data_IF_136280656689
#
_entry.id   IF_136280656689
#
_cell.length_a   1.000
_cell.length_b   1.000
_cell.length_c   1.000
_cell.angle_alpha   90.00
_cell.angle_beta   90.00
_cell.angle_gamma   90.00
#
_symmetry.space_group_name_H-M   'P 1'
#
loop_
_entity.id
_entity.type
_entity.pdbx_description
1 polymer ?
#
# COMPACT_ATOMS: atom_id res chain seq x y z
N UNK A 1 -48.99 -65.91 48.37
CA UNK A 1 -48.21 -65.73 47.42
C UNK A 1 -48.35 -64.23 46.90
N UNK A 2 -46.98 -63.61 47.72
CA UNK A 2 -47.01 -62.14 47.05
C UNK A 2 -46.09 -61.75 46.00
N UNK A 3 -46.77 -60.58 44.92
CA UNK A 3 -46.14 -59.95 43.75
C UNK A 3 -45.70 -58.60 44.11
N UNK A 4 -44.22 -58.12 44.78
CA UNK A 4 -43.81 -56.97 44.56
C UNK A 4 -43.98 -56.26 43.34
N UNK A 5 -44.59 -55.55 42.94
CA UNK A 5 -44.41 -54.49 42.20
C UNK A 5 -43.14 -53.75 42.03
N UNK A 6 -41.96 -53.69 41.41
CA UNK A 6 -40.51 -52.47 41.18
C UNK A 6 -41.24 -51.44 40.50
N UNK A 7 -41.68 -49.95 40.96
CA UNK A 7 -41.47 -48.83 40.42
C UNK A 7 -39.81 -48.42 39.43
N UNK A 8 -39.81 -48.40 38.48
CA UNK A 8 -38.86 -47.94 38.12
C UNK A 8 -38.65 -46.27 37.98
N UNK A 9 -38.49 -45.25 38.60
CA UNK A 9 -38.82 -43.72 38.11
C UNK A 9 -36.96 -43.56 37.20
N UNK A 10 -38.01 -43.14 35.89
CA UNK A 10 -36.92 -42.97 34.81
C UNK A 10 -37.26 -41.22 35.25
N UNK A 11 -35.87 -40.71 35.32
CA UNK A 11 -35.39 -39.53 35.22
C UNK A 11 -35.21 -38.75 34.61
N UNK A 12 -35.96 -38.12 33.78
CA UNK A 12 -35.27 -37.59 32.32
C UNK A 12 -34.92 -36.19 32.61
N UNK A 13 -33.68 -35.97 32.30
CA UNK A 13 -32.72 -35.19 32.66
C UNK A 13 -33.13 -33.85 31.29
N UNK A 14 -33.39 -32.94 31.31
CA UNK A 14 -33.44 -31.77 30.75
C UNK A 14 -32.30 -31.43 30.49
N UNK A 15 -31.67 -30.98 29.32
CA UNK A 15 -30.54 -30.85 28.84
C UNK A 15 -30.71 -29.45 28.49
N UNK A 16 -30.55 -28.19 29.02
CA UNK A 16 -30.71 -26.58 28.74
C UNK A 16 -29.63 -26.51 28.09
N UNK A 17 -30.18 -26.61 26.12
CA UNK A 17 -28.95 -26.53 25.60
C UNK A 17 -29.31 -24.56 25.90
N UNK A 18 -28.27 -23.94 26.43
CA UNK A 18 -27.77 -22.78 25.79
C UNK A 18 -27.61 -22.19 24.01
N UNK A 19 -28.98 -21.07 24.35
CA UNK A 19 -28.70 -20.28 22.50
C UNK A 19 -27.42 -20.14 22.66
N UNK A 20 -26.26 -20.22 21.69
CA UNK A 20 -25.40 -19.41 21.20
C UNK A 20 -26.15 -18.42 20.29
N UNK A 21 -25.57 -17.72 21.52
CA UNK A 21 -25.71 -16.33 20.64
C UNK A 21 -24.29 -16.05 19.60
N UNK A 22 -24.91 -16.25 18.48
CA UNK A 22 -24.37 -16.23 17.01
C UNK A 22 -23.79 -14.59 17.04
N UNK A 23 -22.54 -14.40 17.12
CA UNK A 23 -21.94 -12.80 17.28
C UNK A 23 -22.25 -12.86 16.03
N UNK A 24 -22.69 -11.64 15.39
CA UNK A 24 -22.79 -11.47 13.99
C UNK A 24 -21.52 -11.00 13.58
N UNK A 25 -20.98 -11.59 12.45
CA UNK A 25 -19.70 -11.60 11.42
C UNK A 25 -19.91 -10.28 11.36
N UNK A 26 -18.47 -9.17 11.86
CA UNK A 26 -18.37 -7.98 11.69
C UNK A 26 -17.68 -7.90 10.07
N UNK A 27 -17.76 -7.20 9.10
CA UNK A 27 -17.45 -6.78 7.94
C UNK A 27 -16.91 -5.64 7.78
N UNK A 28 -15.58 -5.47 7.51
CA UNK A 28 -14.71 -4.62 7.41
C UNK A 28 -14.24 -4.67 5.76
N UNK A 29 -14.39 -3.11 4.73
CA UNK A 29 -14.14 -3.47 3.40
C UNK A 29 -13.06 -1.91 3.52
N UNK A 30 -12.08 -2.81 2.88
CA UNK A 30 -10.98 -1.68 2.83
C UNK A 30 -10.64 -1.82 0.86
N UNK A 31 -10.19 -0.01 0.41
CA UNK A 31 -9.87 -0.79 -1.09
C UNK A 31 -8.75 1.00 -1.52
N UNK A 32 -8.15 0.70 -2.70
CA UNK A 32 -7.50 1.84 -2.97
C UNK A 32 -6.04 1.70 -2.98
N UNK A 33 -5.01 2.68 -2.53
CA UNK A 33 -3.43 2.29 -2.94
C UNK A 33 -3.08 0.81 -3.14
N UNK A 34 -2.15 0.47 -4.03
CA UNK A 34 -1.70 -0.58 -4.44
C UNK A 34 -0.38 -0.63 -4.15
N UNK A 35 0.08 0.60 -3.37
CA UNK A 35 1.60 0.84 -2.43
C UNK A 35 1.10 0.49 -1.07
N UNK A 36 -0.51 0.94 -0.19
CA UNK A 36 -0.79 0.67 0.91
C UNK A 36 -1.03 -0.83 0.98
N UNK A 37 -1.63 -1.21 0.15
CA UNK A 37 -2.20 -2.61 -0.05
C UNK A 37 -1.32 -4.13 0.54
N UNK A 38 -0.43 -4.36 0.86
CA UNK A 38 0.47 -5.27 0.98
C UNK A 38 0.87 -5.51 2.68
N UNK A 39 0.62 -4.23 3.41
CA UNK A 39 0.43 -3.64 4.32
C UNK A 39 -0.64 -4.36 5.16
N UNK A 40 -2.46 -3.45 4.48
CA UNK A 40 -3.71 -3.80 5.18
C UNK A 40 -3.81 -5.20 4.76
N UNK A 41 -3.27 -5.94 3.66
CA UNK A 41 -3.41 -7.37 3.65
C UNK A 41 -2.71 -8.25 4.55
N UNK A 42 -1.66 -7.79 4.90
CA UNK A 42 -1.09 -8.82 5.85
C UNK A 42 -1.23 -8.44 7.48
N UNK A 43 -2.01 -7.27 7.91
CA UNK A 43 -2.52 -7.00 8.59
C UNK A 43 -4.15 -7.22 8.99
N UNK A 44 -4.74 -7.70 7.76
CA UNK A 44 -6.40 -8.12 8.03
C UNK A 44 -6.18 -9.56 8.04
N UNK A 45 -4.88 -10.68 7.15
CA UNK A 45 -4.75 -12.12 7.83
C UNK A 45 -4.78 -12.09 9.04
N UNK A 46 -3.72 -11.19 9.78
CA UNK A 46 -3.39 -11.65 10.96
C UNK A 46 -4.46 -11.54 12.39
N UNK A 47 -5.10 -10.26 11.58
CA UNK A 47 -6.25 -9.49 13.07
C UNK A 47 -7.39 -10.64 12.58
N UNK A 48 -7.53 -11.11 11.62
CA UNK A 48 -8.37 -12.15 11.22
C UNK A 48 -8.48 -13.54 11.88
N UNK A 49 -7.38 -13.99 12.11
CA UNK A 49 -6.52 -14.82 12.49
C UNK A 49 -6.94 -14.80 14.30
N UNK A 50 -6.45 -13.64 14.96
CA UNK A 50 -7.28 -13.20 16.11
C UNK A 50 -8.54 -12.89 16.80
N UNK A 51 -9.41 -13.02 15.99
CA UNK A 51 -10.92 -12.33 15.62
C UNK A 51 -11.68 -13.08 14.60
N UNK A 52 -11.93 -14.36 15.10
CA UNK A 52 -12.84 -14.98 14.01
C UNK A 52 -13.82 -14.57 14.04
N UNK A 53 -14.35 -13.68 13.96
CA UNK A 53 -15.86 -12.73 13.90
C UNK A 53 -15.92 -11.78 13.09
N UNK A 54 -14.06 -11.50 12.33
CA UNK A 54 -13.97 -10.33 11.92
C UNK A 54 -13.65 -11.00 10.38
N UNK A 55 -14.30 -10.36 9.19
CA UNK A 55 -13.63 -10.61 8.17
C UNK A 55 -13.44 -9.17 7.26
N UNK A 56 -12.31 -8.80 6.81
CA UNK A 56 -11.95 -7.74 6.20
C UNK A 56 -11.25 -8.33 4.84
N UNK A 57 -12.23 -7.44 3.77
CA UNK A 57 -11.78 -7.41 2.23
C UNK A 57 -10.83 -6.69 2.20
N UNK A 58 -9.98 -6.57 1.38
CA UNK A 58 -8.99 -5.21 0.56
C UNK A 58 -8.70 -5.64 -0.91
N UNK A 59 -8.73 -4.22 -1.15
CA UNK A 59 -8.62 -4.15 -2.46
C UNK A 59 -7.84 -3.04 -2.92
N UNK A 60 -7.35 -3.73 -4.48
CA UNK A 60 -6.67 -2.18 -5.08
C UNK A 60 -7.68 -0.82 -5.90
N UNK A 61 -7.38 -0.11 -6.90
CA UNK A 61 -7.67 0.59 -7.39
C UNK A 61 -6.94 2.07 -7.58
N UNK A 62 -6.21 2.44 -6.56
CA UNK A 62 -5.21 3.99 -6.69
C UNK A 62 -5.99 4.32 -5.72
N UNK A 63 -5.24 5.23 -5.21
CA UNK A 63 -5.20 6.32 -3.81
C UNK A 63 -6.13 7.27 -4.04
N UNK A 64 -6.99 7.67 -5.44
CA UNK A 64 -8.41 8.30 -5.93
C UNK A 64 -9.39 7.42 -5.68
N UNK A 65 -9.40 6.27 -6.15
CA UNK A 65 -10.10 5.20 -6.37
C UNK A 65 -10.91 5.30 -4.94
N UNK A 66 -9.63 5.01 -4.03
CA UNK A 66 -10.02 4.35 -2.52
C UNK A 66 -10.55 5.89 -1.89
N UNK A 67 -10.29 6.77 -2.12
CA UNK A 67 -10.98 8.45 -1.42
C UNK A 67 -12.10 8.29 -1.84
N UNK A 68 -12.68 8.08 -3.18
CA UNK A 68 -13.94 8.43 -4.11
C UNK A 68 -14.79 7.60 -3.21
N UNK A 69 -14.42 5.71 -3.21
CA UNK A 69 -15.41 4.95 -1.99
C UNK A 69 -15.40 4.83 -1.59
N UNK A 70 -14.36 5.29 -0.38
CA UNK A 70 -15.12 5.86 1.23
C UNK A 70 -15.78 7.28 0.83
N UNK A 71 -15.44 8.08 0.30
CA UNK A 71 -16.55 9.16 0.42
C UNK A 71 -17.63 8.87 0.38
N UNK A 72 -18.02 8.03 -1.01
CA UNK A 72 -19.41 7.30 -1.03
C UNK A 72 -20.24 6.69 -0.18
N UNK A 73 -18.70 6.07 1.08
CA UNK A 73 -19.49 5.09 1.55
C UNK A 73 -19.78 3.21 1.26
N UNK A 74 -19.06 3.27 -0.06
CA UNK A 74 -19.37 2.19 -0.95
C UNK A 74 -17.82 0.83 0.02
N UNK A 75 -17.12 1.43 0.75
CA UNK A 75 -16.13 1.14 2.06
C UNK A 75 -15.84 1.41 2.89
N UNK A 76 -15.70 1.14 3.66
CA UNK A 76 -15.53 1.07 5.33
C UNK A 76 -13.56 2.30 5.50
N UNK A 77 -12.84 1.71 4.76
CA UNK A 77 -11.64 2.15 4.48
C UNK A 77 -11.07 2.66 3.19
N UNK A 78 -10.75 3.84 2.98
CA UNK A 78 -10.13 4.47 1.76
C UNK A 78 -8.57 4.23 1.90
N UNK A 79 -7.63 3.77 1.37
CA UNK A 79 -6.14 3.25 1.30
C UNK A 79 -5.86 4.41 0.32
N UNK A 80 -4.81 5.56 1.25
CA UNK A 80 -4.57 6.48 -0.18
C UNK A 80 -2.76 6.79 0.45
N UNK A 81 -1.69 7.14 -0.72
CA UNK A 81 -0.26 7.29 -0.86
C UNK A 81 -0.66 8.87 -0.22
N UNK A 82 -1.73 9.59 -0.50
CA UNK A 82 -2.18 11.44 -1.03
C UNK A 82 -3.02 11.44 0.03
N UNK A 83 -3.09 13.17 0.44
CA UNK A 83 -3.96 13.25 1.34
C UNK A 83 -5.35 13.98 0.93
N UNK A 84 -6.80 13.63 1.02
CA UNK A 84 -7.88 13.79 0.90
C UNK A 84 -8.15 15.36 0.34
N UNK A 85 -8.25 16.09 -0.69
CA UNK A 85 -8.87 17.33 -1.12
C UNK A 85 -10.05 17.84 -1.32
N UNK A 86 -10.37 18.81 -0.69
CA UNK A 86 -11.92 19.17 -0.26
C UNK A 86 -12.91 17.73 -0.25
N UNK A 87 -12.57 17.13 0.73
CA UNK A 87 -13.25 16.31 1.35
C UNK A 87 -13.52 16.36 2.86
N UNK A 88 -14.19 17.27 3.09
CA UNK A 88 -14.71 17.72 4.83
C UNK A 88 -15.13 16.61 5.71
N UNK A 89 -15.80 15.39 5.10
CA UNK A 89 -16.42 14.40 6.18
C UNK A 89 -15.41 13.47 5.99
N UNK A 90 -14.34 12.90 5.58
CA UNK A 90 -13.10 12.39 5.47
C UNK A 90 -12.49 12.65 6.90
N UNK A 91 -12.20 11.45 7.73
CA UNK A 91 -11.40 11.92 8.36
C UNK A 91 -10.22 10.81 8.64
N UNK A 92 -8.43 11.44 8.52
CA UNK A 92 -7.55 11.02 8.43
C UNK A 92 -6.99 10.05 9.64
N UNK A 93 -6.85 8.96 9.25
CA UNK A 93 -6.33 8.33 9.66
C UNK A 93 -4.41 7.80 9.16
N UNK A 94 -3.37 8.56 9.18
CA UNK A 94 -1.94 8.53 8.93
C UNK A 94 -1.48 7.13 9.87
N UNK A 95 -0.77 6.11 9.31
CA UNK A 95 -0.90 4.87 9.40
C UNK A 95 0.53 4.59 9.58
N UNK A 96 1.04 4.53 8.28
CA UNK A 96 2.59 4.74 7.68
C UNK A 96 3.42 5.13 7.28
N UNK A 97 4.67 4.96 6.89
CA UNK A 97 5.38 5.99 6.09
C UNK A 97 5.80 4.45 4.90
N UNK A 98 5.97 5.05 3.67
CA UNK A 98 6.55 4.33 2.40
C UNK A 98 7.91 5.38 1.71
N UNK A 99 8.88 4.31 1.30
CA UNK A 99 9.49 5.27 0.41
C UNK A 99 9.34 4.26 -1.40
N UNK A 100 9.34 4.81 -2.12
CA UNK A 100 9.30 4.58 -3.45
C UNK A 100 10.34 4.38 -4.38
N UNK A 101 10.52 3.45 -5.29
CA UNK A 101 11.74 3.30 -5.99
C UNK A 101 12.09 3.78 -7.38
N UNK A 102 12.52 4.74 -7.76
CA UNK A 102 12.49 4.76 -9.74
C UNK A 102 13.08 3.25 -9.75
N UNK A 103 12.62 2.80 -10.82
CA UNK A 103 12.63 1.06 -10.98
C UNK A 103 13.43 1.08 -12.43
N UNK A 104 14.19 0.20 -12.95
CA UNK A 104 14.75 -0.19 -13.85
C UNK A 104 15.59 -1.90 -14.61
N UNK A 105 15.22 -2.28 -15.12
CA UNK A 105 15.40 -3.74 -15.96
C UNK A 105 17.03 -3.78 -15.91
N UNK A 106 17.77 -4.12 -14.81
CA UNK A 106 19.34 -4.78 -14.84
C UNK A 106 19.86 -4.39 -16.68
N UNK A 107 18.97 -5.02 -17.53
CA UNK A 107 19.68 -4.59 -19.05
C UNK A 107 20.58 -3.00 -19.22
N UNK A 108 19.34 -2.23 -18.41
CA UNK A 108 19.81 -0.43 -18.63
C UNK A 108 21.11 -0.25 -18.51
N UNK A 109 21.66 -0.74 -17.66
CA UNK A 109 23.11 -0.41 -16.69
C UNK A 109 23.19 0.60 -15.90
N UNK A 110 22.25 1.12 -15.01
CA UNK A 110 22.41 2.25 -14.47
C UNK A 110 22.10 1.70 -13.24
N UNK A 111 22.51 2.53 -12.10
CA UNK A 111 22.41 2.02 -10.74
C UNK A 111 22.00 3.62 -9.86
N UNK A 112 22.31 4.68 -10.29
CA UNK A 112 22.08 5.78 -9.91
C UNK A 112 21.62 7.24 -11.41
N UNK A 113 20.47 8.31 -10.99
CA UNK A 113 20.18 9.27 -11.75
C UNK A 113 19.80 10.33 -10.85
N UNK A 114 20.30 10.98 -11.65
CA UNK A 114 20.20 12.63 -10.95
C UNK A 114 18.44 13.14 -11.58
N UNK A 115 17.93 13.75 -10.76
CA UNK A 115 16.40 14.11 -10.57
C UNK A 115 16.63 14.36 -11.98
N UNK A 116 17.40 15.27 -12.83
CA UNK A 116 17.02 16.12 -13.76
C UNK A 116 16.90 14.93 -15.10
N UNK A 117 17.85 14.14 -14.79
CA UNK A 117 18.09 12.56 -16.14
C UNK A 117 16.10 12.05 -15.80
N UNK A 118 16.05 11.95 -14.51
CA UNK A 118 14.36 11.41 -14.13
C UNK A 118 13.49 12.21 -14.77
N UNK A 119 13.37 12.88 -14.81
CA UNK A 119 12.43 13.92 -15.30
C UNK A 119 12.83 14.27 -17.09
N UNK A 120 13.64 13.93 -17.73
CA UNK A 120 14.12 14.04 -19.10
C UNK A 120 13.98 12.78 -19.58
N UNK A 121 13.87 11.67 -18.71
CA UNK A 121 12.96 10.48 -19.21
C UNK A 121 12.05 10.22 -19.07
N UNK A 122 11.14 10.72 -18.44
CA UNK A 122 10.36 10.32 -18.45
C UNK A 122 8.95 11.47 -18.92
N UNK A 123 9.81 12.78 -19.31
CA UNK A 123 9.15 13.56 -20.44
C UNK A 123 9.41 13.15 -21.56
N UNK A 124 10.48 11.99 -22.15
CA UNK A 124 10.41 11.70 -23.42
C UNK A 124 11.95 12.38 -23.94
N UNK A 125 12.61 13.44 -23.54
CA UNK A 125 13.36 14.23 -24.01
C UNK A 125 14.58 12.96 -23.76
N UNK A 126 14.89 12.27 -22.93
CA UNK A 126 15.70 11.51 -23.27
C UNK A 126 15.25 9.80 -23.30
N UNK A 127 15.64 8.95 -24.60
CA UNK A 127 15.29 7.80 -25.10
C UNK A 127 15.88 6.61 -25.40
N UNK A 128 17.28 7.08 -24.96
CA UNK A 128 18.35 5.79 -24.81
C UNK A 128 18.77 6.30 -23.38
N UNK A 129 19.32 4.92 -22.73
CA UNK A 129 20.18 4.84 -21.56
C UNK A 129 21.70 5.57 -21.68
N UNK A 130 22.37 5.21 -22.82
CA UNK A 130 23.38 5.69 -22.67
C UNK A 130 23.83 7.32 -22.76
N UNK A 131 22.70 7.95 -22.58
CA UNK A 131 22.89 9.68 -23.19
C UNK A 131 22.45 9.95 -21.37
N UNK A 132 22.63 8.45 -20.25
CA UNK A 132 22.38 8.60 -18.81
C UNK A 132 23.48 8.00 -18.08
N UNK A 133 24.21 7.30 -19.00
CA UNK A 133 25.42 6.38 -18.86
C UNK A 133 24.91 4.90 -18.53
N UNK A 134 24.24 4.87 -19.14
CA UNK A 134 23.46 3.32 -19.47
C UNK A 134 24.00 2.66 -20.97
N UNK A 135 23.41 1.70 -21.11
CA UNK A 135 23.90 0.77 -22.24
C UNK A 135 23.14 1.46 -23.27
N UNK A 136 23.65 1.51 -24.73
CA UNK A 136 23.24 1.50 -25.71
C UNK A 136 21.91 0.71 -26.27
N UNK A 137 20.78 1.41 -25.56
CA UNK A 137 19.31 0.75 -25.09
C UNK A 137 17.97 1.61 -25.31
N UNK A 138 17.24 1.16 -25.60
CA UNK A 138 16.16 2.13 -25.95
C UNK A 138 15.28 2.16 -24.55
N UNK A 139 15.33 3.04 -24.06
CA UNK A 139 14.14 3.63 -22.67
C UNK A 139 12.61 3.04 -22.89
N UNK A 140 11.97 2.30 -22.34
CA UNK A 140 10.38 2.11 -22.17
C UNK A 140 10.31 2.76 -21.44
N UNK A 141 9.29 4.02 -21.11
CA UNK A 141 8.44 4.27 -19.83
C UNK A 141 7.59 4.08 -19.75
N UNK A 142 7.53 2.97 -18.33
CA UNK A 142 6.14 2.40 -17.67
C UNK A 142 5.22 3.71 -16.50
N UNK A 143 4.39 4.25 -16.85
CA UNK A 143 3.71 5.20 -15.94
C UNK A 143 2.20 4.91 -15.59
N UNK A 144 1.81 5.65 -14.29
CA UNK A 144 0.70 4.79 -13.84
C UNK A 144 -0.11 6.23 -14.23
N UNK A 145 -1.74 5.35 -14.09
CA UNK A 145 -2.96 6.22 -13.99
C UNK A 145 -3.49 7.36 -13.59
N UNK A 146 -3.84 8.16 -13.53
CA UNK A 146 -4.14 9.40 -12.66
C UNK A 146 -4.67 8.91 -11.51
N UNK A 147 -5.80 7.90 -11.34
CA UNK A 147 -5.66 7.50 -9.86
C UNK A 147 -4.49 7.25 -8.57
N UNK A 148 -3.57 7.06 -9.47
CA UNK A 148 -2.61 5.88 -8.70
C UNK A 148 -1.77 7.32 -7.28
N UNK A 149 -1.78 7.28 -6.50
CA UNK A 149 -1.23 7.86 -5.60
C UNK A 149 0.22 8.16 -5.44
N UNK A 150 1.01 7.02 -5.76
CA UNK A 150 2.50 6.94 -6.17
C UNK A 150 2.83 7.67 -7.09
N UNK A 151 1.59 7.77 -8.09
CA UNK A 151 1.89 8.97 -9.76
C UNK A 151 2.14 10.14 -8.80
N UNK A 152 0.72 10.76 -8.10
CA UNK A 152 0.95 11.58 -7.69
C UNK A 152 2.12 12.27 -7.19
N UNK A 153 2.31 11.07 -6.28
CA UNK A 153 3.76 11.52 -4.74
C UNK A 153 5.28 11.54 -6.07
N UNK A 154 4.54 11.25 -7.21
CA UNK A 154 6.08 10.70 -8.06
C UNK A 154 6.26 12.51 -8.57
N UNK A 155 5.09 12.86 -8.93
CA UNK A 155 4.93 14.23 -9.73
C UNK A 155 5.11 15.65 -8.59
N UNK A 156 4.60 15.36 -7.34
CA UNK A 156 5.38 16.35 -6.72
C UNK A 156 6.38 16.34 -6.53
N UNK A 157 7.18 15.12 -6.35
CA UNK A 157 8.27 14.85 -5.26
C UNK A 157 9.66 14.60 -6.66
N UNK A 158 9.33 14.55 -7.48
CA UNK A 158 9.97 14.30 -8.37
C UNK A 158 10.68 15.28 -9.73
N UNK A 159 9.08 14.93 -10.56
CA UNK A 159 8.97 15.65 -11.24
C UNK A 159 8.41 17.43 -11.57
N UNK A 160 7.83 17.77 -10.49
CA UNK A 160 7.84 19.35 -10.41
C UNK A 160 6.69 18.98 -11.74
N UNK A 161 7.63 20.73 -12.18
CA UNK A 161 6.84 21.16 -13.22
C UNK A 161 7.16 20.61 -14.66
N UNK A 162 7.69 19.32 -14.84
CA UNK A 162 8.07 18.27 -15.53
C UNK A 162 6.78 17.41 -16.05
N UNK A 163 6.48 17.24 -17.52
CA UNK A 163 5.38 16.36 -17.50
C UNK A 163 5.64 15.42 -18.11
N UNK A 164 4.73 14.13 -17.88
CA UNK A 164 4.74 12.59 -18.05
C UNK A 164 4.99 12.84 -19.77
N UNK A 165 5.57 12.07 -20.31
CA UNK A 165 4.80 12.00 -21.95
C UNK A 165 4.02 10.48 -21.88
N UNK A 166 2.76 10.90 -23.02
CA UNK A 166 2.06 10.46 -23.31
C UNK A 166 1.63 8.97 -23.98
N UNK A 167 2.77 8.80 -24.68
CA UNK A 167 3.54 7.60 -25.12
C UNK A 167 3.77 5.96 -24.22
N UNK A 168 3.79 6.85 -22.75
CA UNK A 168 4.74 5.80 -21.85
C UNK A 168 3.09 4.64 -21.85
N UNK A 169 3.36 3.26 -21.45
CA UNK A 169 3.39 2.40 -21.05
C UNK A 169 2.32 2.75 -20.21
N UNK A 170 0.83 2.32 -19.83
CA UNK A 170 -0.23 2.39 -18.43
C UNK A 170 -0.14 1.44 -18.02
N UNK A 171 0.45 0.93 -16.23
CA UNK A 171 0.19 -0.03 -15.46
C UNK A 171 -0.74 0.73 -14.39
N UNK A 172 -1.35 -0.37 -14.06
CA UNK A 172 -2.68 -0.03 -12.73
C UNK A 172 -2.30 0.20 -11.41
N UNK A 173 -1.40 -0.99 -11.39
CA UNK A 173 -1.12 -1.56 -9.48
C UNK A 173 0.62 -1.52 -9.70
N UNK A 174 1.13 -1.75 -8.56
CA UNK A 174 2.71 -1.93 -7.93
C UNK A 174 3.06 -3.06 -8.92
N UNK A 175 2.43 -4.27 -7.99
CA UNK A 175 2.46 -5.68 -8.75
C UNK A 175 3.04 -5.38 -10.72
N UNK A 176 1.92 -5.15 -11.21
CA UNK A 176 1.86 -5.13 -12.83
C UNK A 176 3.26 -4.13 -13.23
N UNK A 177 3.30 -3.10 -12.35
CA UNK A 177 4.54 -2.18 -12.80
C UNK A 177 6.28 -2.93 -12.83
N UNK A 178 5.92 -3.61 -11.30
CA UNK A 178 7.41 -4.27 -11.25
C UNK A 178 7.69 -5.29 -11.81
N UNK A 179 6.40 -6.10 -12.29
CA UNK A 179 6.55 -7.49 -13.33
C UNK A 179 6.47 -6.89 -14.66
N UNK A 180 6.17 -5.82 -15.60
CA UNK A 180 6.64 -5.08 -16.67
C UNK A 180 8.08 -4.80 -16.44
N UNK A 181 8.44 -4.18 -15.38
CA UNK A 181 9.91 -3.89 -15.46
C UNK A 181 11.27 -5.31 -15.79
N UNK A 182 10.85 -6.00 -15.10
CA UNK A 182 11.93 -7.38 -14.97
C UNK A 182 11.52 -8.15 -16.57
N UNK A 183 10.53 -7.54 -17.18
CA UNK A 183 10.07 -8.63 -18.59
C UNK A 183 10.82 -7.77 -19.87
N UNK A 184 10.90 -6.37 -19.87
CA UNK A 184 11.55 -5.14 -20.61
C UNK A 184 12.64 -5.00 -20.04
N UNK A 185 13.88 -5.10 -21.28
CA UNK A 185 15.00 -4.78 -20.95
C UNK A 185 15.48 -3.11 -21.03
N UNK A 186 14.60 -2.39 -21.49
CA UNK A 186 14.87 -0.94 -21.40
C UNK A 186 13.48 -0.04 -20.54
N UNK A 187 13.21 -0.91 -19.50
CA UNK A 187 12.50 -0.62 -19.09
C UNK A 187 12.58 0.82 -17.74
N UNK A 188 12.07 1.87 -17.76
CA UNK A 188 11.69 2.31 -16.06
C UNK A 188 10.69 2.50 -15.74
N UNK A 189 10.29 2.41 -14.49
CA UNK A 189 9.23 3.15 -13.79
C UNK A 189 9.39 3.63 -12.87
N UNK A 190 8.54 3.31 -11.59
CA UNK A 190 8.50 3.53 -10.42
C UNK A 190 7.61 2.97 -9.26
N UNK A 191 7.69 2.84 -8.37
CA UNK A 191 6.93 1.58 -7.62
C UNK A 191 7.17 1.84 -6.01
N UNK A 192 6.41 1.15 -5.13
CA UNK A 192 6.39 0.96 -3.87
C UNK A 192 8.05 0.14 -3.18
N UNK A 193 8.57 0.41 -2.51
CA UNK A 193 9.00 -0.35 -1.56
C UNK A 193 8.45 -1.89 -0.99
N UNK A 194 7.32 -1.83 -0.20
CA UNK A 194 6.39 -2.56 -0.05
C UNK A 194 6.30 -3.96 -1.60
N UNK A 195 6.71 -3.46 -2.82
CA UNK A 195 6.10 -4.07 -3.99
C UNK A 195 8.43 -4.32 -4.71
N UNK A 196 9.05 -3.70 -4.51
CA UNK A 196 9.83 -3.57 -5.02
C UNK A 196 11.38 -4.07 -4.32
N UNK A 197 11.11 -4.25 -2.63
CA UNK A 197 12.39 -4.54 -1.69
C UNK A 197 12.20 -6.25 -1.66
N UNK A 198 13.63 -6.54 -1.77
CA UNK A 198 13.85 -7.63 -2.18
C UNK A 198 13.11 -8.97 -3.58
N UNK A 199 12.85 -7.85 -4.14
CA UNK A 199 12.97 -8.65 -5.77
C UNK A 199 14.08 -8.64 -6.48
N UNK A 200 13.91 -9.89 -7.28
CA UNK A 200 15.22 -9.90 -8.14
C UNK A 200 14.96 -9.18 -9.48
N UNK A 201 15.78 -9.18 -10.48
CA UNK A 201 15.31 -8.53 -11.87
C UNK A 201 14.98 -7.49 -12.10
N UNK A 202 15.44 -6.53 -11.16
CA UNK A 202 15.09 -4.72 -11.24
C UNK A 202 16.27 -4.28 -10.27
N UNK A 203 16.62 -3.12 -10.35
CA UNK A 203 17.36 -2.32 -10.02
C UNK A 203 16.95 -0.73 -9.33
N UNK A 204 16.61 -0.72 -8.01
CA UNK A 204 16.33 0.52 -7.56
C UNK A 204 17.32 1.54 -7.35
N UNK A 205 16.74 2.56 -8.53
CA UNK A 205 18.05 3.60 -8.47
C UNK A 205 18.16 4.65 -7.54
N UNK A 206 18.89 4.87 -6.91
CA UNK A 206 19.76 5.88 -6.23
C UNK A 206 19.44 7.41 -6.89
N UNK A 207 18.64 8.26 -6.18
CA UNK A 207 18.32 9.59 -6.85
C UNK A 207 19.41 10.70 -6.39
N UNK A 208 19.88 11.34 -7.14
CA UNK A 208 20.99 12.24 -6.63
C UNK A 208 21.87 12.03 -5.80
N UNK A 209 22.58 10.12 -5.84
CA UNK A 209 23.28 9.59 -4.92
C UNK A 209 22.75 8.91 -3.79
N UNK A 210 21.70 9.68 -4.01
CA UNK A 210 20.83 8.86 -1.90
C UNK A 210 20.08 7.72 -2.60
N UNK A 211 20.57 6.68 -1.93
CA UNK A 211 19.99 5.28 -2.15
C UNK A 211 18.82 4.80 -1.87
N UNK A 212 17.86 3.97 -2.03
CA UNK A 212 16.17 4.04 -2.09
C UNK A 212 16.45 2.68 -0.48
N UNK A 213 16.23 3.63 0.52
CA UNK A 213 16.39 3.05 2.01
C UNK A 213 15.75 3.34 3.05
N UNK A 214 15.09 2.66 3.62
CA UNK A 214 14.31 2.55 4.83
C UNK A 214 15.07 4.19 5.56
N UNK A 215 15.94 3.69 5.97
CA UNK A 215 16.88 4.93 6.91
C UNK A 215 17.21 6.66 6.41
N UNK A 216 17.41 6.25 4.55
CA UNK A 216 17.13 7.38 3.73
C UNK A 216 16.08 8.24 3.39
N UNK A 217 14.79 7.41 3.65
CA UNK A 217 13.24 7.86 3.94
C UNK A 217 13.21 9.04 5.31
N UNK A 218 13.41 7.92 6.12
CA UNK A 218 13.89 8.30 7.74
C UNK A 218 14.13 9.59 8.07
N UNK A 219 15.56 9.84 7.54
CA UNK A 219 16.20 11.20 7.55
C UNK A 219 15.68 12.17 6.68
N UNK A 220 15.03 12.15 5.65
CA UNK A 220 15.18 12.86 4.53
C UNK A 220 15.71 13.20 3.46
N UNK A 221 17.13 12.59 3.23
CA UNK A 221 17.88 12.28 2.41
C UNK A 221 17.14 11.88 1.04
N UNK A 222 16.60 10.30 0.87
CA UNK A 222 15.56 9.91 0.05
C UNK A 222 14.58 10.97 -0.16
N UNK A 223 14.30 11.51 -1.33
CA UNK A 223 13.52 12.64 -1.41
C UNK A 223 12.00 11.95 -2.05
N UNK A 224 11.59 10.93 -2.69
CA UNK A 224 10.97 9.80 -2.81
C UNK A 224 10.04 8.75 -2.16
N UNK A 225 9.31 9.64 -0.91
CA UNK A 225 8.38 9.15 0.01
C UNK A 225 7.11 9.46 0.36
N UNK A 226 6.06 9.00 1.11
CA UNK A 226 4.97 9.85 1.43
C UNK A 226 4.70 9.03 2.77
N UNK A 227 3.83 9.48 3.23
CA UNK A 227 2.91 9.35 4.63
C UNK A 227 1.82 8.03 3.92
N UNK A 228 1.29 6.98 4.37
CA UNK A 228 0.37 6.32 4.04
C UNK A 228 -1.42 6.35 4.98
N UNK A 229 -2.26 6.68 4.33
CA UNK A 229 -3.30 7.27 4.99
C UNK A 229 -3.92 6.23 4.68
N UNK A 230 -5.26 6.16 5.99
CA UNK A 230 -6.51 5.50 5.73
C UNK A 230 -7.58 6.15 6.44
N UNK A 231 -8.79 6.45 5.27
CA UNK A 231 -9.51 7.38 5.57
C UNK A 231 -10.86 6.65 6.05
N UNK A 232 -11.54 7.08 6.66
CA UNK A 232 -12.96 6.91 7.09
C UNK A 232 -14.22 7.97 6.93
N UNK A 233 -14.83 7.75 6.30
CA UNK A 233 -16.36 9.16 6.44
C UNK A 233 -17.48 8.93 7.69
N UNK A 234 -16.48 10.17 8.14
CA UNK A 234 -16.95 9.94 9.82
C UNK A 234 -15.79 9.53 10.71
N UNK A 235 -16.29 9.59 12.06
CA UNK A 235 -15.66 8.72 12.96
C UNK A 235 -16.23 7.09 12.59
N UNK A 236 -15.22 6.36 12.70
CA UNK A 236 -14.53 4.99 12.01
C UNK A 236 -15.44 4.23 13.38
N UNK A 237 -16.62 2.85 13.15
CA UNK A 237 -16.99 2.35 14.34
C UNK A 237 -16.00 2.12 15.09
N UNK A 238 -16.36 1.30 16.01
CA UNK A 238 -15.59 0.79 17.01
C UNK A 238 -14.39 -0.69 16.59
N UNK A 239 -15.17 -1.25 15.89
CA UNK A 239 -14.14 -2.67 15.36
C UNK A 239 -13.29 -1.70 13.90
N UNK A 240 -13.99 -0.70 13.03
CA UNK A 240 -12.74 0.03 12.18
C UNK A 240 -11.94 0.60 13.01
N UNK A 241 -11.65 1.11 14.23
CA UNK A 241 -11.07 1.75 15.03
C UNK A 241 -10.04 0.75 15.41
N UNK A 242 -10.47 -0.46 15.90
CA UNK A 242 -9.46 -0.80 16.69
C UNK A 242 -8.47 -1.82 15.55
N UNK A 243 -9.00 -2.21 14.30
CA UNK A 243 -8.14 -2.56 13.35
C UNK A 243 -7.13 -1.41 12.55
N UNK A 244 -7.43 -0.52 12.73
CA UNK A 244 -7.11 0.68 12.12
C UNK A 244 -5.93 0.75 13.70
N UNK A 245 -5.97 0.82 14.63
CA UNK A 245 -4.46 0.51 15.77
C UNK A 245 -4.39 -0.29 15.51
N UNK A 246 -4.57 -1.51 15.47
CA UNK A 246 -3.57 -2.60 15.18
C UNK A 246 -2.77 -2.41 13.88
N UNK A 247 -3.23 -2.19 12.84
CA UNK A 247 -2.32 -2.04 11.84
C UNK A 247 -1.10 -0.77 12.07
N UNK A 248 -1.64 0.68 12.54
CA UNK A 248 -1.04 0.89 12.81
C UNK A 248 0.54 0.74 13.74
N UNK A 249 -0.16 0.03 14.74
CA UNK A 249 1.05 -0.07 16.40
C UNK A 249 1.84 -1.07 15.72
N UNK A 250 1.45 -1.65 14.56
CA UNK A 250 2.50 -3.40 14.66
C UNK A 250 3.19 -3.16 13.95
N UNK A 251 4.68 -2.61 14.85
CA UNK A 251 6.06 -2.41 14.01
C UNK A 251 6.76 -3.80 13.57
N UNK A 252 6.31 -5.07 13.90
CA UNK A 252 6.95 -6.58 13.37
C UNK A 252 6.24 -6.38 11.98
N UNK A 253 5.00 -6.12 11.71
CA UNK A 253 4.61 -6.34 10.40
C UNK A 253 4.95 -4.99 9.34
N UNK A 254 4.84 -3.88 9.48
CA UNK A 254 5.18 -2.76 8.95
C UNK A 254 7.08 -3.16 8.13
N UNK A 255 7.64 -3.37 9.34
CA UNK A 255 8.81 -3.80 9.18
C UNK A 255 9.17 -5.16 7.76
N UNK A 256 8.18 -6.21 8.17
CA UNK A 256 8.31 -6.97 7.02
C UNK A 256 7.48 -6.55 5.51
N UNK A 257 6.59 -5.90 5.55
CA UNK A 257 6.05 -5.41 4.83
C UNK A 257 6.68 -4.22 3.85
N UNK A 258 7.90 -3.86 4.53
CA UNK A 258 9.26 -2.92 4.05
C UNK A 258 7.96 -1.08 4.34
N UNK A 259 7.18 -1.31 5.65
CA UNK A 259 7.01 0.23 5.67
C UNK A 259 7.56 0.65 6.96
N UNK A 260 7.78 1.63 7.31
CA UNK A 260 8.15 2.46 8.51
C UNK A 260 6.95 3.03 9.67
N UNK A 261 7.45 3.10 10.46
CA UNK A 261 6.62 3.64 11.76
C UNK A 261 6.06 5.13 11.59
N UNK A 262 5.42 6.05 11.67
CA UNK A 262 5.05 7.20 11.40
C UNK A 262 6.16 8.04 12.55
N UNK A 263 6.51 7.41 13.99
CA UNK A 263 7.01 8.09 15.01
C UNK A 263 8.30 7.75 14.28
N UNK A 264 8.84 7.09 13.88
CA UNK A 264 10.46 6.72 13.65
C UNK A 264 10.71 7.65 12.46
N UNK A 265 10.65 8.54 12.27
CA UNK A 265 10.24 9.79 10.86
C UNK A 265 11.11 11.09 11.18
N UNK A 266 12.33 11.29 10.95
CA UNK A 266 13.13 12.70 11.92
C UNK A 266 12.92 13.49 10.99
N UNK A 267 12.02 13.65 10.14
CA UNK A 267 11.40 14.83 9.53
C UNK A 267 9.69 14.55 8.68
N UNK A 268 9.35 16.10 8.59
CA UNK A 268 8.13 16.32 8.53
C UNK A 268 8.01 16.37 6.79
N UNK A 269 6.92 16.38 6.33
CA UNK A 269 6.79 16.29 4.44
C UNK A 269 6.37 17.70 4.49
N UNK A 270 6.20 18.80 5.38
CA UNK A 270 6.22 20.22 5.44
C UNK A 270 7.68 21.03 5.15
N UNK A 271 8.98 20.23 5.56
CA UNK A 271 10.06 20.23 5.27
C UNK A 271 10.69 19.36 3.52
N UNK A 272 9.70 19.25 2.70
CA UNK A 272 10.08 18.70 1.17
C UNK A 272 9.85 19.96 -0.28
#
# INVERSE_FOLDING_TARGET
MSRSARFAALLFGAMLASPAIASADVSISAAGSTALQPLVQAAAQVYQSQNADVKISVTGGGSRTGLALVASKSVDLGDSDILAVNAPDLVDHKVAVIGFSVVVNPAAGVTNLTRKQIQDIFSGKTTNWKDVGGKDLAITVINRPTSSGTRAVFMKTIMGTATIDNNSIVEDATGTVVQKVKQAEGAVSYASFSGTHNQTGLIEVSIDGAAATEENVMTGKYPFWSYEHIYTNGEPSKDVAKFIEFLSSNADLMHKTGYILVKDMKVSESNR
#
